data_IF_365094703307
#
_entry.id   IF_365094703307
#
_cell.length_a   1.000
_cell.length_b   1.000
_cell.length_c   1.000
_cell.angle_alpha   90.00
_cell.angle_beta   90.00
_cell.angle_gamma   90.00
#
_symmetry.space_group_name_H-M   'P 1'
#
loop_
_entity.id
_entity.type
_entity.pdbx_description
1 polymer ?
#
# COMPACT_ATOMS: atom_id res chain seq x y z
N UNK A 1 -50.42 -75.01 10.02
CA UNK A 1 -48.72 -74.84 10.49
C UNK A 1 -48.42 -73.49 10.05
N UNK A 2 -48.51 -72.14 10.91
CA UNK A 2 -48.37 -71.55 11.21
C UNK A 2 -46.79 -70.63 10.90
N UNK A 3 -46.61 -70.40 9.99
CA UNK A 3 -45.20 -68.89 9.15
C UNK A 3 -44.76 -68.28 10.33
N UNK A 4 -44.28 -68.29 11.31
CA UNK A 4 -43.61 -67.35 12.36
C UNK A 4 -42.49 -66.08 11.28
N UNK A 5 -43.39 -64.83 11.57
CA UNK A 5 -42.23 -63.81 10.97
C UNK A 5 -41.07 -63.13 11.93
N UNK A 6 -39.94 -63.32 12.24
CA UNK A 6 -39.51 -62.60 12.91
C UNK A 6 -39.21 -61.34 12.32
N UNK A 7 -39.20 -60.23 13.26
CA UNK A 7 -38.92 -58.78 12.63
C UNK A 7 -37.55 -58.45 13.50
N UNK A 8 -36.28 -58.85 13.31
CA UNK A 8 -35.05 -58.02 13.85
C UNK A 8 -35.44 -56.80 13.93
N UNK A 9 -35.25 -55.47 14.89
CA UNK A 9 -35.30 -53.99 15.13
C UNK A 9 -33.54 -54.01 15.56
N UNK A 10 -32.95 -53.60 14.66
CA UNK A 10 -31.68 -52.66 15.45
C UNK A 10 -31.62 -51.61 16.08
N UNK A 11 -32.06 -51.87 17.65
CA UNK A 11 -31.05 -50.63 18.48
C UNK A 11 -30.11 -49.96 18.31
N UNK A 12 -29.50 -49.18 17.82
CA UNK A 12 -28.33 -48.50 17.89
C UNK A 12 -28.28 -47.33 19.13
N UNK A 13 -27.62 -47.80 20.39
CA UNK A 13 -27.50 -46.99 21.43
C UNK A 13 -26.31 -45.99 21.32
N UNK A 14 -26.51 -44.28 20.85
CA UNK A 14 -25.21 -43.55 20.64
C UNK A 14 -25.14 -43.29 22.03
N UNK A 15 -24.06 -43.53 22.64
CA UNK A 15 -23.06 -43.49 23.89
C UNK A 15 -22.69 -41.80 23.13
N UNK A 16 -23.64 -40.63 23.80
CA UNK A 16 -22.52 -39.40 23.90
C UNK A 16 -22.04 -39.39 25.18
N UNK A 17 -20.70 -39.42 25.27
CA UNK A 17 -19.62 -38.97 25.69
C UNK A 17 -19.09 -37.45 25.99
N UNK A 18 -19.73 -36.90 26.78
CA UNK A 18 -19.25 -35.48 27.01
C UNK A 18 -18.18 -35.10 27.27
N UNK A 19 -17.25 -34.47 26.62
CA UNK A 19 -16.22 -33.74 26.42
C UNK A 19 -16.07 -33.00 26.82
N UNK A 20 -15.73 -32.86 28.83
CA UNK A 20 -15.33 -31.96 29.00
C UNK A 20 -13.71 -31.44 28.76
N UNK A 21 -13.66 -30.23 28.12
CA UNK A 21 -12.19 -29.41 27.92
C UNK A 21 -11.72 -28.65 28.71
N UNK A 22 -10.83 -28.97 29.93
CA UNK A 22 -10.42 -28.60 30.85
C UNK A 22 -9.60 -27.24 30.55
N UNK A 23 -10.04 -26.25 30.95
CA UNK A 23 -9.48 -24.63 30.51
C UNK A 23 -8.80 -24.30 31.56
N UNK A 24 -7.27 -24.94 31.00
CA UNK A 24 -6.01 -24.18 32.05
C UNK A 24 -6.15 -22.74 32.00
N UNK A 25 -6.33 -22.09 32.92
CA UNK A 25 -6.24 -20.60 32.53
C UNK A 25 -5.03 -20.14 33.28
N UNK A 26 -3.79 -20.16 32.27
CA UNK A 26 -2.50 -19.57 32.57
C UNK A 26 -3.06 -18.19 32.69
N UNK A 27 -2.25 -18.15 33.79
CA UNK A 27 -2.03 -16.08 34.78
C UNK A 27 -0.72 -15.95 34.02
N UNK A 28 -0.66 -15.26 33.31
CA UNK A 28 0.85 -14.41 32.55
C UNK A 28 1.17 -14.01 34.32
N UNK A 29 2.40 -14.19 34.30
CA UNK A 29 3.34 -12.93 35.29
C UNK A 29 3.51 -11.61 34.51
N UNK A 30 3.36 -10.89 35.63
CA UNK A 30 3.46 -9.19 35.43
C UNK A 30 4.10 -8.84 34.15
N UNK A 31 4.15 -8.20 33.44
CA UNK A 31 5.25 -7.56 31.83
C UNK A 31 5.07 -6.36 32.67
N UNK A 32 6.51 -6.04 33.03
CA UNK A 32 6.91 -4.56 33.23
C UNK A 32 7.53 -4.28 31.83
N UNK A 33 6.53 -3.16 31.41
CA UNK A 33 7.06 -2.69 30.34
C UNK A 33 8.06 -1.39 30.86
N UNK A 34 9.52 -1.75 30.99
CA UNK A 34 10.25 -0.51 30.51
C UNK A 34 9.54 0.25 29.43
N UNK A 35 9.16 1.75 29.29
CA UNK A 35 8.77 2.69 28.83
C UNK A 35 9.66 3.19 27.80
N UNK A 36 10.15 3.13 26.93
CA UNK A 36 11.23 3.21 25.79
C UNK A 36 10.09 4.87 25.33
N UNK A 37 11.87 5.75 25.98
CA UNK A 37 10.94 6.68 25.26
C UNK A 37 11.32 6.43 23.45
N UNK A 38 10.27 6.33 22.82
CA UNK A 38 10.46 6.53 21.25
C UNK A 38 10.55 8.12 20.78
N UNK A 39 12.17 8.44 20.42
CA UNK A 39 12.63 9.74 20.22
C UNK A 39 11.90 9.58 19.26
N UNK A 40 10.77 10.72 18.85
CA UNK A 40 9.87 11.32 17.83
C UNK A 40 11.23 12.27 17.37
N UNK A 41 11.56 12.04 16.39
CA UNK A 41 12.25 12.78 15.21
C UNK A 41 11.67 13.31 14.38
N UNK A 42 11.67 14.80 14.07
CA UNK A 42 10.72 15.86 13.35
C UNK A 42 11.22 15.16 11.91
N UNK A 43 11.68 13.88 11.71
CA UNK A 43 12.34 13.70 10.20
C UNK A 43 11.17 13.02 9.30
N UNK A 44 10.33 12.00 10.00
CA UNK A 44 9.17 12.00 8.94
C UNK A 44 8.29 13.31 8.09
N UNK A 45 7.80 12.66 6.63
CA UNK A 45 6.76 12.93 6.25
C UNK A 45 5.80 12.35 5.48
N UNK A 46 4.65 12.68 5.67
CA UNK A 46 3.27 11.83 4.20
C UNK A 46 2.95 12.81 3.78
N UNK A 47 2.76 12.48 2.71
CA UNK A 47 1.86 12.93 1.63
C UNK A 47 0.59 11.88 1.44
N UNK A 48 -0.39 12.30 2.38
CA UNK A 48 -1.59 11.81 2.55
C UNK A 48 -2.81 11.67 0.47
N UNK A 49 -3.42 10.58 0.78
CA UNK A 49 -4.28 10.41 -0.63
C UNK A 49 -5.19 11.85 -0.63
N UNK A 50 -5.95 12.50 0.24
CA UNK A 50 -6.40 13.92 0.14
C UNK A 50 -5.63 15.12 -0.64
N UNK A 51 -4.70 15.09 0.03
CA UNK A 51 -3.61 16.11 -0.87
C UNK A 51 -3.46 15.74 -2.03
N UNK A 52 -3.14 14.35 -2.29
CA UNK A 52 -2.53 14.05 -3.63
C UNK A 52 -3.43 14.26 -4.82
N UNK A 53 -4.85 13.78 -4.61
CA UNK A 53 -6.32 14.25 -5.23
C UNK A 53 -6.69 15.51 -5.20
N UNK A 54 -6.20 16.71 -4.85
CA UNK A 54 -6.53 17.78 -4.35
C UNK A 54 -5.45 18.41 -5.84
N UNK A 55 -4.88 18.15 -5.68
CA UNK A 55 -2.60 18.48 -6.72
C UNK A 55 -3.05 18.52 -8.56
N UNK A 56 -3.89 17.54 -8.57
CA UNK A 56 -3.90 17.22 -9.95
C UNK A 56 -3.02 16.82 -10.56
N UNK A 57 -1.66 15.90 -9.71
CA UNK A 57 -0.40 15.40 -10.36
C UNK A 57 -0.39 14.76 -11.45
N UNK A 58 0.62 15.50 -12.40
CA UNK A 58 0.90 14.86 -13.44
C UNK A 58 2.16 14.07 -13.35
N UNK A 59 3.04 14.01 -13.05
CA UNK A 59 3.84 13.66 -12.75
C UNK A 59 5.09 13.87 -11.26
N UNK A 60 5.47 12.98 -10.40
CA UNK A 60 5.83 12.58 -9.45
C UNK A 60 6.65 13.87 -8.58
N UNK A 61 7.17 14.90 -9.44
CA UNK A 61 7.66 16.23 -9.57
C UNK A 61 6.22 17.07 -8.77
N UNK A 62 5.22 17.06 -9.05
CA UNK A 62 4.41 17.78 -8.96
C UNK A 62 3.78 17.25 -7.42
N UNK A 63 3.64 16.05 -6.91
CA UNK A 63 3.43 16.11 -5.29
C UNK A 63 4.44 15.90 -4.40
N UNK A 64 5.23 16.76 -5.08
CA UNK A 64 5.99 17.08 -4.01
C UNK A 64 6.77 18.67 -4.07
N UNK A 65 5.86 19.19 -4.99
CA UNK A 65 6.46 20.67 -5.36
C UNK A 65 5.61 21.67 -4.45
N UNK A 66 5.05 21.12 -3.37
CA UNK A 66 4.98 21.85 -1.90
C UNK A 66 5.77 21.83 -0.79
N UNK A 67 6.79 20.88 -1.07
CA UNK A 67 7.80 20.64 -0.30
C UNK A 67 8.76 21.04 -0.79
N UNK A 68 9.37 21.58 0.51
CA UNK A 68 11.25 21.88 0.48
C UNK A 68 12.29 21.31 0.86
N UNK A 69 11.73 20.18 1.68
CA UNK A 69 12.84 19.20 1.70
C UNK A 69 12.91 18.29 0.79
N UNK A 70 12.03 18.26 -0.22
CA UNK A 70 12.03 17.12 -1.62
C UNK A 70 11.76 17.74 -2.34
N UNK A 71 13.35 17.64 -3.35
CA UNK A 71 13.39 18.79 -4.95
C UNK A 71 13.20 16.90 -6.09
N UNK A 72 12.79 17.40 -6.96
CA UNK A 72 12.49 16.57 -8.40
C UNK A 72 12.88 17.16 -9.39
N UNK A 73 14.38 16.53 -10.00
CA UNK A 73 14.18 16.88 -11.07
C UNK A 73 13.85 17.28 -12.75
N UNK A 74 13.72 17.85 -13.25
CA UNK A 74 12.87 17.95 -14.48
C UNK A 74 13.12 17.18 -15.33
N UNK A 75 12.44 17.37 -16.28
CA UNK A 75 12.26 16.40 -17.23
C UNK A 75 11.35 14.93 -17.84
N UNK A 76 11.69 14.97 -18.70
CA UNK A 76 10.31 13.59 -19.11
C UNK A 76 10.81 12.90 -17.74
N UNK A 77 9.41 11.31 -18.17
CA UNK A 77 9.50 10.33 -16.86
C UNK A 77 10.45 10.01 -16.36
N UNK A 78 11.45 9.54 -17.55
CA UNK A 78 12.86 8.86 -16.88
C UNK A 78 14.17 9.64 -16.81
N UNK A 79 13.67 10.99 -17.17
CA UNK A 79 14.99 11.67 -16.83
C UNK A 79 14.43 11.82 -14.96
N UNK A 80 13.61 11.51 -14.48
CA UNK A 80 13.32 12.41 -13.23
C UNK A 80 13.73 11.82 -12.00
N UNK A 81 15.05 12.50 -11.07
CA UNK A 81 15.25 11.78 -10.03
C UNK A 81 14.95 12.68 -8.41
N UNK A 82 14.33 12.19 -7.60
CA UNK A 82 13.93 12.71 -6.48
C UNK A 82 15.79 12.73 -6.03
N UNK A 83 15.53 14.17 -4.63
CA UNK A 83 16.31 14.08 -4.55
C UNK A 83 15.76 14.48 -2.67
N UNK A 84 16.04 13.58 -1.64
CA UNK A 84 15.26 14.37 -0.26
C UNK A 84 16.68 15.09 0.80
N UNK A 85 16.43 16.25 0.80
CA UNK A 85 17.35 17.17 1.37
C UNK A 85 18.87 17.26 0.43
N UNK A 86 18.45 17.13 -0.48
CA UNK A 86 19.89 17.09 -1.08
C UNK A 86 20.74 16.07 -1.98
N UNK A 87 19.87 14.54 -1.18
CA UNK A 87 20.90 13.31 -1.15
C UNK A 87 19.70 12.43 -2.25
N UNK A 88 20.18 12.12 -3.41
CA UNK A 88 19.52 11.17 -4.39
C UNK A 88 18.66 10.38 -3.82
N UNK A 89 17.48 9.56 -4.43
CA UNK A 89 16.52 8.55 -3.70
C UNK A 89 17.47 7.28 -4.15
N UNK A 90 18.43 7.38 -5.04
CA UNK A 90 19.28 5.83 -5.15
C UNK A 90 20.01 5.79 -3.73
N UNK A 91 20.33 6.54 -2.56
CA UNK A 91 21.06 6.74 -1.69
C UNK A 91 19.86 6.27 -0.32
N UNK A 92 19.02 6.44 -0.70
CA UNK A 92 18.15 6.19 -0.01
C UNK A 92 16.99 4.66 -0.16
N UNK A 93 16.07 4.25 0.91
CA UNK A 93 15.93 3.18 0.66
C UNK A 93 14.17 3.38 0.20
N UNK A 94 14.01 3.03 -1.50
CA UNK A 94 12.82 3.72 -2.41
C UNK A 94 12.17 2.22 -1.86
N UNK A 95 10.87 2.38 -2.19
CA UNK A 95 9.70 1.13 -1.85
C UNK A 95 8.67 1.63 -2.66
N UNK A 96 7.99 0.42 -3.76
CA UNK A 96 6.42 0.53 -3.60
C UNK A 96 5.68 -0.48 -3.08
N UNK A 97 4.70 -0.10 -2.27
CA UNK A 97 4.09 -1.32 -1.77
C UNK A 97 5.09 -2.21 -0.78
N UNK A 98 6.18 -1.76 -0.71
CA UNK A 98 7.64 -2.53 -0.07
C UNK A 98 8.48 -3.26 -0.82
N UNK A 99 7.86 -3.07 -1.63
CA UNK A 99 9.09 -3.87 -2.35
C UNK A 99 10.09 -2.60 -2.92
N UNK A 100 11.14 -3.27 -2.70
CA UNK A 100 12.58 -2.32 -3.41
C UNK A 100 12.71 -1.99 -4.69
N UNK A 101 12.96 -0.81 -4.54
CA UNK A 101 12.86 0.10 -5.93
C UNK A 101 15.00 0.44 -5.58
N UNK A 102 15.23 -0.85 -6.58
CA UNK A 102 17.11 -1.09 -6.29
C UNK A 102 17.53 -0.28 -7.63
N UNK A 103 18.14 1.19 -7.53
CA UNK A 103 19.07 1.56 -8.47
C UNK A 103 18.55 1.92 -9.83
N UNK A 104 18.92 2.74 -10.78
CA UNK A 104 18.65 3.09 -12.04
C UNK A 104 19.48 2.11 -13.63
N UNK A 105 18.69 1.68 -14.30
CA UNK A 105 19.62 0.81 -15.79
C UNK A 105 20.68 1.54 -16.04
N UNK A 106 20.49 3.05 -16.10
CA UNK A 106 22.15 3.90 -16.07
C UNK A 106 21.87 5.47 -15.40
N UNK A 107 22.94 5.85 -15.14
CA UNK A 107 23.04 6.55 -13.87
C UNK A 107 22.62 7.99 -14.44
N UNK A 108 22.02 8.11 -15.60
CA UNK A 108 21.20 9.45 -16.24
C UNK A 108 19.71 9.13 -16.22
N UNK A 109 19.29 7.87 -15.66
CA UNK A 109 18.06 7.23 -15.31
C UNK A 109 17.30 7.82 -14.36
N UNK A 110 15.69 7.57 -14.20
CA UNK A 110 15.08 7.77 -13.62
C UNK A 110 15.13 6.51 -12.08
N UNK A 111 14.92 6.66 -11.17
CA UNK A 111 15.87 5.49 -9.95
C UNK A 111 13.89 4.42 -9.36
N UNK A 112 12.62 5.35 -9.74
CA UNK A 112 11.65 5.10 -9.39
C UNK A 112 10.49 6.01 -10.81
N UNK A 113 9.72 5.00 -10.96
CA UNK A 113 8.59 5.40 -12.16
C UNK A 113 7.56 4.96 -11.37
N UNK A 114 6.48 5.91 -11.42
CA UNK A 114 5.11 5.59 -10.59
C UNK A 114 4.09 6.59 -11.16
N UNK A 115 2.67 6.34 -11.55
CA UNK A 115 2.05 6.66 -11.26
C UNK A 115 1.21 7.77 -10.91
N UNK A 116 1.36 9.25 -10.35
CA UNK A 116 0.91 10.09 -9.22
C UNK A 116 -0.28 9.15 -8.97
N UNK A 117 -1.62 9.25 -9.58
CA UNK A 117 -2.98 8.66 -9.86
C UNK A 117 -3.22 7.32 -9.38
N UNK A 118 -1.79 6.47 -8.81
CA UNK A 118 -1.88 5.19 -8.22
C UNK A 118 -1.49 5.31 -6.84
N UNK A 119 -0.78 6.63 -6.35
CA UNK A 119 -0.57 6.80 -5.00
C UNK A 119 -1.84 7.43 -4.03
N UNK A 120 -1.47 6.12 -3.31
CA UNK A 120 -2.62 6.40 -1.95
C UNK A 120 -1.81 7.65 -0.67
N UNK A 121 -0.12 7.03 -0.96
CA UNK A 121 0.02 7.73 0.43
C UNK A 121 1.89 7.66 -0.24
N UNK A 122 2.44 8.74 0.62
CA UNK A 122 3.87 8.82 0.34
C UNK A 122 4.57 8.78 1.88
N UNK A 123 5.05 8.22 1.95
CA UNK A 123 6.13 8.46 3.00
C UNK A 123 7.63 8.45 2.94
N UNK A 124 8.13 9.64 3.67
CA UNK A 124 9.76 10.19 3.51
C UNK A 124 9.88 10.37 5.38
N UNK A 125 11.16 9.50 5.31
CA UNK A 125 11.56 9.04 6.50
C UNK A 125 13.26 10.19 5.99
N UNK A 126 13.53 11.56 6.79
CA UNK A 126 14.74 12.03 6.16
C UNK A 126 16.02 11.53 7.29
N UNK A 127 17.32 11.52 6.60
CA UNK A 127 18.45 11.19 6.82
C UNK A 127 18.22 9.72 7.48
N UNK A 128 19.06 8.98 8.37
CA UNK A 128 18.94 7.67 8.70
C UNK A 128 17.97 7.10 9.44
N UNK A 129 17.25 6.00 8.21
CA UNK A 129 15.91 5.66 8.73
C UNK A 129 16.07 4.52 10.37
N UNK A 130 15.05 4.17 10.72
CA UNK A 130 15.14 3.49 11.85
C UNK A 130 15.39 1.94 11.16
N UNK A 131 15.92 0.94 12.11
CA UNK A 131 15.98 -0.72 11.15
C UNK A 131 15.03 -0.68 10.85
N UNK A 132 13.53 -0.79 11.24
CA UNK A 132 12.51 -1.69 10.38
C UNK A 132 12.54 -0.94 8.87
N UNK A 133 12.89 0.19 8.69
CA UNK A 133 13.14 0.75 7.06
C UNK A 133 13.68 -0.07 6.22
N UNK A 134 14.32 -1.50 6.79
CA UNK A 134 14.97 -2.28 5.67
C UNK A 134 16.66 -1.72 4.92
N UNK A 135 17.04 -2.87 4.48
CA UNK A 135 18.40 -2.03 3.74
C UNK A 135 18.98 -1.15 3.01
N UNK A 136 19.77 -0.65 2.95
CA UNK A 136 20.08 0.52 2.44
C UNK A 136 18.95 2.38 2.90
N UNK A 137 18.69 2.05 3.82
CA UNK A 137 18.13 3.33 4.55
C UNK A 137 18.83 4.28 5.01
N UNK A 138 19.97 4.23 4.85
CA UNK A 138 21.22 4.96 5.27
C UNK A 138 21.36 6.55 5.53
N UNK A 139 20.63 6.96 3.99
CA UNK A 139 20.19 8.54 3.92
C UNK A 139 18.96 8.93 4.35
N UNK A 140 18.31 7.80 4.13
CA UNK A 140 16.41 7.94 4.40
C UNK A 140 15.83 6.56 4.03
N UNK A 141 14.24 6.84 4.07
CA UNK A 141 13.46 6.21 3.14
C UNK A 141 12.21 6.91 2.11
N UNK A 142 12.07 6.56 1.09
CA UNK A 142 10.98 7.02 0.23
C UNK A 142 9.83 5.76 0.09
N UNK A 143 8.84 5.89 0.81
CA UNK A 143 7.73 4.61 0.57
C UNK A 143 6.71 5.19 -0.10
N UNK A 144 6.05 4.58 -1.47
CA UNK A 144 4.90 4.59 -1.96
C UNK A 144 3.99 3.34 -1.74
N UNK A 145 2.61 4.02 -1.38
CA UNK A 145 1.87 2.91 -1.46
C UNK A 145 0.50 3.24 -2.73
N UNK A 146 0.22 2.15 -2.72
CA UNK A 146 -0.61 2.07 -3.99
C UNK A 146 -2.24 2.20 -3.52
N UNK A 147 -2.90 2.62 -4.39
CA UNK A 147 -4.54 2.89 -4.17
C UNK A 147 -5.24 1.25 -4.40
N UNK A 148 -5.73 0.85 -3.66
CA UNK A 148 -6.64 -0.66 -3.23
C UNK A 148 -7.91 0.01 -3.99
N UNK A 149 -8.78 -1.35 -4.09
CA UNK A 149 -10.24 -1.26 -4.53
C UNK A 149 -11.36 -0.73 -3.57
N UNK A 150 -10.57 -0.55 -2.31
CA UNK A 150 -11.44 -0.01 -1.00
C UNK A 150 -11.36 1.05 -0.46
N UNK A 151 -10.00 2.04 -1.28
CA UNK A 151 -9.68 3.15 -1.47
C UNK A 151 -10.51 3.76 -2.52
N UNK A 152 -10.66 3.36 -3.72
CA UNK A 152 -11.67 3.88 -4.61
C UNK A 152 -13.10 3.60 -4.14
N UNK A 153 -13.65 2.32 -3.97
CA UNK A 153 -15.31 2.31 -3.43
C UNK A 153 -15.27 2.96 -2.44
N UNK A 154 -16.61 3.92 -2.34
CA UNK A 154 -17.35 4.50 -1.10
C UNK A 154 -17.82 3.51 -0.48
N UNK A 155 -17.80 3.93 1.05
CA UNK A 155 -18.51 2.87 2.08
C UNK A 155 -19.85 2.42 1.34
N UNK A 156 -19.97 1.16 1.49
CA UNK A 156 -21.12 0.38 0.92
C UNK A 156 -21.16 0.07 -0.38
N UNK A 157 -20.11 0.96 -1.14
CA UNK A 157 -20.50 1.10 -2.70
C UNK A 157 -19.58 -0.56 -3.39
N UNK A 158 -20.17 -1.52 -4.18
CA UNK A 158 -19.81 -2.93 -4.69
C UNK A 158 -19.01 -2.76 -5.77
N UNK A 159 -19.03 -1.91 -6.75
CA UNK A 159 -18.28 -1.41 -8.01
C UNK A 159 -18.36 0.10 -8.36
N UNK A 160 -17.71 0.65 -9.39
CA UNK A 160 -17.34 1.89 -9.82
C UNK A 160 -16.42 2.24 -10.58
N UNK A 161 -16.62 3.19 -11.38
CA UNK A 161 -15.14 3.65 -12.59
C UNK A 161 -15.02 4.65 -12.64
N UNK A 162 -14.16 5.28 -13.21
CA UNK A 162 -13.64 7.00 -12.61
C UNK A 162 -12.41 6.71 -14.51
N UNK A 163 -13.37 7.64 -15.11
CA UNK A 163 -12.53 8.51 -16.04
C UNK A 163 -12.10 10.01 -16.43
N UNK A 164 -10.39 10.45 -16.59
CA UNK A 164 -10.07 11.46 -16.35
C UNK A 164 -9.31 11.17 -17.87
N UNK A 165 -9.61 12.52 -18.24
CA UNK A 165 -8.95 13.25 -19.87
C UNK A 165 -8.63 14.51 -19.78
N UNK A 166 -6.97 14.88 -20.23
CA UNK A 166 -6.90 16.17 -19.07
C UNK A 166 -5.74 16.63 -20.62
N UNK A 167 -6.00 17.95 -20.90
CA UNK A 167 -4.64 18.65 -22.47
C UNK A 167 -4.13 19.75 -21.40
N UNK A 168 -3.02 19.60 -22.07
CA UNK A 168 -2.08 20.87 -21.43
C UNK A 168 -2.07 21.70 -22.40
N UNK A 169 -1.88 23.20 -21.65
CA UNK A 169 -1.37 24.52 -22.73
C UNK A 169 -0.28 24.13 -23.84
N UNK A 170 0.69 23.81 -22.77
CA UNK A 170 2.62 23.75 -23.07
C UNK A 170 2.42 22.05 -24.14
N UNK A 171 1.58 21.37 -24.91
CA UNK A 171 1.66 20.50 -25.29
C UNK A 171 1.23 19.25 -24.69
N UNK A 172 0.35 17.96 -25.41
CA UNK A 172 0.12 17.14 -24.88
C UNK A 172 -1.24 16.59 -24.35
N UNK A 173 -1.80 15.23 -24.20
CA UNK A 173 -3.03 15.11 -23.04
C UNK A 173 -2.51 13.81 -22.60
N UNK A 174 -3.64 13.59 -21.87
CA UNK A 174 -3.67 12.40 -20.56
C UNK A 174 -5.05 11.76 -20.67
N UNK A 175 -4.86 10.52 -20.22
CA UNK A 175 -6.39 9.91 -20.06
C UNK A 175 -6.34 8.68 -19.09
N UNK A 176 -6.76 8.77 -18.26
CA UNK A 176 -7.12 7.87 -17.33
C UNK A 176 -8.72 6.93 -17.16
N UNK A 177 -8.23 5.70 -16.82
CA UNK A 177 -9.44 4.70 -16.60
C UNK A 177 -9.10 3.66 -15.51
N UNK A 178 -10.20 3.95 -14.06
CA UNK A 178 -9.80 3.21 -13.29
C UNK A 178 -11.48 2.36 -12.85
N UNK A 179 -11.39 1.32 -12.70
CA UNK A 179 -12.86 0.20 -12.57
C UNK A 179 -12.98 -0.48 -11.19
N UNK A 180 -12.95 -0.53 -10.11
CA UNK A 180 -12.60 -1.48 -9.53
C UNK A 180 -14.80 -2.25 -8.94
N UNK A 181 -14.44 -3.51 -8.47
CA UNK A 181 -15.21 -4.38 -7.71
C UNK A 181 -15.19 -4.91 -6.30
N UNK A 182 -15.92 -4.73 -5.42
CA UNK A 182 -15.62 -5.23 -4.25
C UNK A 182 -16.77 -6.48 -3.99
N UNK A 183 -15.94 -7.31 -3.80
CA UNK A 183 -17.11 -9.02 -3.60
C UNK A 183 -17.22 -9.07 -2.09
N UNK A 184 -17.64 -10.20 -1.60
CA UNK A 184 -17.63 -10.76 0.26
C UNK A 184 -16.49 -10.37 0.33
N UNK A 185 -15.40 -11.35 -0.09
CA UNK A 185 -13.80 -11.88 0.16
C UNK A 185 -13.11 -11.64 -0.44
N UNK A 186 -13.38 -10.72 -1.58
CA UNK A 186 -12.23 -10.97 -2.68
C UNK A 186 -12.32 -9.53 -3.51
N UNK A 187 -11.66 -8.19 -3.32
CA UNK A 187 -11.80 -7.24 -4.45
C UNK A 187 -10.65 -7.38 -5.89
N UNK A 188 -11.09 -6.28 -6.67
CA UNK A 188 -10.66 -6.18 -8.48
C UNK A 188 -10.46 -4.83 -8.15
N UNK A 189 -9.19 -3.77 -8.65
CA UNK A 189 -9.16 -2.80 -8.82
C UNK A 189 -8.09 -2.71 -10.38
N UNK A 190 -8.77 -2.28 -11.29
CA UNK A 190 -8.36 -2.25 -12.76
C UNK A 190 -7.60 -1.02 -13.35
N UNK A 191 -6.47 -0.57 -12.96
CA UNK A 191 -6.16 0.72 -13.64
C UNK A 191 -5.38 1.10 -15.05
N UNK A 192 -5.54 1.92 -15.91
CA UNK A 192 -5.22 2.26 -17.18
C UNK A 192 -4.85 3.92 -17.43
N UNK A 193 -3.78 3.61 -17.83
CA UNK A 193 -3.11 5.44 -17.74
C UNK A 193 -2.45 5.71 -19.42
N UNK A 194 -2.60 6.55 -20.07
CA UNK A 194 -1.77 6.70 -21.55
C UNK A 194 -1.60 8.52 -20.97
N UNK A 195 0.02 8.74 -21.79
CA UNK A 195 0.29 9.86 -21.53
C UNK A 195 0.48 10.38 -22.82
N UNK A 196 0.82 11.34 -23.32
CA UNK A 196 1.50 11.94 -24.38
C UNK A 196 1.60 13.33 -24.12
N UNK A 197 2.97 13.53 -23.83
CA UNK A 197 3.39 14.96 -23.22
C UNK A 197 5.01 15.05 -24.06
#
# INVERSE_FOLDING_TARGET
MLRNKFRIVFVSCIVASNLQAQETTHTLGKVTTKGERTFEYNNKMYIERKELQQRQSNQIRDIFRTRADVNVASGGLMAQKIYVRGIESRLLRVTIDGVAQNGNIFHHDANTVIDPNMIKEVEVIKGAANASAGPGAVAGKLSFTTIDANDFLRKNQTYGAKAEAGFYTNFGYRMNATAAYRGKNWDILAYYNHQNI
#
